data_IF_137980633007
#
_entry.id   IF_137980633007
#
_cell.length_a   1.000
_cell.length_b   1.000
_cell.length_c   1.000
_cell.angle_alpha   90.00
_cell.angle_beta   90.00
_cell.angle_gamma   90.00
#
_symmetry.space_group_name_H-M   'P 1'
#
loop_
_entity.id
_entity.type
_entity.pdbx_description
1 polymer ?
#
# COMPACT_ATOMS: atom_id res chain seq x y z
N UNK A 1 4.18 -19.68 -7.50
CA UNK A 1 4.54 -19.93 -6.37
C UNK A 1 6.39 -19.49 -7.14
N UNK A 2 6.56 -19.93 -7.85
CA UNK A 2 8.01 -19.86 -8.29
C UNK A 2 8.66 -18.48 -9.08
N UNK A 3 7.44 -17.32 -9.78
CA UNK A 3 7.39 -16.22 -9.90
C UNK A 3 7.94 -15.64 -9.22
N UNK A 4 7.22 -15.23 -7.89
CA UNK A 4 7.36 -14.43 -6.96
C UNK A 4 8.73 -14.06 -6.33
N UNK A 5 9.75 -15.55 -6.32
CA UNK A 5 10.96 -15.44 -6.27
C UNK A 5 12.10 -15.09 -6.89
N UNK A 6 11.43 -15.21 -8.80
CA UNK A 6 12.22 -14.12 -9.46
C UNK A 6 12.14 -13.17 -9.47
N UNK A 7 11.41 -12.18 -9.46
CA UNK A 7 10.95 -11.11 -8.83
C UNK A 7 12.09 -10.77 -7.95
N UNK A 8 12.34 -10.97 -7.06
CA UNK A 8 13.12 -10.66 -5.86
C UNK A 8 14.73 -11.22 -6.02
N UNK A 9 15.36 -11.83 -6.67
CA UNK A 9 16.81 -12.07 -6.81
C UNK A 9 17.70 -10.82 -7.78
N UNK A 10 16.63 -10.27 -8.74
CA UNK A 10 16.88 -8.78 -9.96
C UNK A 10 16.42 -7.70 -9.06
N UNK A 11 15.88 -7.59 -7.78
CA UNK A 11 15.56 -6.41 -7.09
C UNK A 11 17.19 -5.50 -6.12
N UNK A 12 17.61 -6.76 -6.37
CA UNK A 12 18.96 -6.50 -5.17
C UNK A 12 20.57 -5.51 -5.74
N UNK A 13 20.09 -5.94 -6.95
CA UNK A 13 21.48 -5.36 -8.12
C UNK A 13 21.28 -3.94 -8.48
N UNK A 14 19.98 -3.01 -8.01
CA UNK A 14 20.40 -1.94 -8.50
C UNK A 14 20.08 -0.59 -7.20
N UNK A 15 21.46 -0.15 -6.80
CA UNK A 15 21.31 0.36 -5.87
C UNK A 15 20.86 1.96 -5.75
N UNK A 16 20.33 2.51 -7.23
CA UNK A 16 19.42 3.58 -7.28
C UNK A 16 17.71 3.27 -6.63
N UNK A 17 17.44 2.35 -6.84
CA UNK A 17 15.95 2.01 -6.43
C UNK A 17 16.20 1.41 -4.86
N UNK A 18 16.94 1.31 -4.31
CA UNK A 18 17.39 1.38 -2.80
C UNK A 18 17.35 2.75 -2.10
N UNK A 19 17.65 3.77 -2.86
CA UNK A 19 17.55 5.28 -2.74
C UNK A 19 16.08 5.78 -2.51
N UNK A 20 15.39 5.25 -3.75
CA UNK A 20 14.09 5.51 -4.10
C UNK A 20 13.20 4.60 -2.99
N UNK A 21 13.29 3.50 -2.54
CA UNK A 21 12.34 3.30 -1.45
C UNK A 21 12.70 3.81 0.12
N UNK A 22 14.27 4.16 0.12
CA UNK A 22 14.85 4.49 1.61
C UNK A 22 13.88 6.35 1.34
N UNK A 23 13.83 7.06 -0.09
CA UNK A 23 12.78 8.34 0.12
C UNK A 23 11.61 8.33 0.11
N UNK A 24 10.76 6.53 -0.76
CA UNK A 24 9.15 6.78 -0.53
C UNK A 24 8.96 6.00 1.38
N UNK A 25 9.79 5.18 1.57
CA UNK A 25 9.49 4.68 2.80
C UNK A 25 10.15 6.08 4.07
N UNK A 26 10.96 6.92 3.74
CA UNK A 26 10.81 8.27 3.84
C UNK A 26 10.30 9.47 4.11
N UNK A 27 9.58 9.30 2.62
CA UNK A 27 7.79 10.22 2.57
C UNK A 27 7.18 9.74 3.35
N UNK A 28 7.02 8.22 3.09
CA UNK A 28 5.36 7.85 3.80
C UNK A 28 5.42 7.64 5.53
N UNK A 29 6.82 7.46 5.92
CA UNK A 29 6.99 7.93 8.12
C UNK A 29 7.13 9.28 7.83
N UNK A 30 6.72 10.29 7.14
CA UNK A 30 7.73 11.95 7.38
C UNK A 30 6.56 12.90 6.13
N UNK A 31 5.19 12.47 5.55
CA UNK A 31 4.30 13.56 5.01
C UNK A 31 3.25 14.31 6.04
N UNK A 32 4.12 15.08 7.16
CA UNK A 32 2.85 15.93 7.53
C UNK A 32 3.99 17.10 6.75
N UNK A 33 4.89 17.89 5.77
CA UNK A 33 4.68 18.97 5.18
C UNK A 33 4.94 18.46 3.52
N UNK A 34 4.03 19.27 2.87
CA UNK A 34 3.60 19.47 1.91
C UNK A 34 4.76 20.00 0.47
N UNK A 35 5.70 20.48 1.05
CA UNK A 35 6.79 21.43 0.01
C UNK A 35 7.32 20.61 0.01
N UNK A 36 7.89 19.61 0.24
CA UNK A 36 9.36 18.48 -0.28
C UNK A 36 9.26 17.92 -1.69
N UNK A 37 7.56 17.17 -1.73
CA UNK A 37 7.22 16.88 -3.28
C UNK A 37 7.44 17.75 -4.66
N UNK A 38 6.87 18.90 -3.89
CA UNK A 38 6.81 19.87 -5.22
C UNK A 38 8.43 20.35 -5.79
N UNK A 39 9.13 20.50 -4.77
CA UNK A 39 10.73 20.71 -5.14
C UNK A 39 11.47 19.82 -5.94
N UNK A 40 10.92 18.11 -5.51
CA UNK A 40 11.31 16.91 -6.33
C UNK A 40 11.30 17.16 -7.72
N UNK A 41 10.23 17.82 -8.44
CA UNK A 41 10.03 17.65 -9.59
C UNK A 41 10.74 18.44 -10.69
N UNK A 42 11.06 19.61 -10.13
CA UNK A 42 12.45 20.47 -10.87
C UNK A 42 13.94 19.97 -10.68
N UNK A 43 14.02 18.78 -10.13
CA UNK A 43 15.76 18.32 -10.20
C UNK A 43 16.32 17.94 -11.11
N UNK A 44 15.31 17.80 -12.37
CA UNK A 44 15.76 16.90 -13.95
C UNK A 44 16.48 17.91 -15.03
N UNK A 45 16.59 19.09 -14.90
CA UNK A 45 17.01 20.30 -15.66
C UNK A 45 17.99 21.36 -14.85
N UNK A 46 19.29 21.36 -15.14
CA UNK A 46 20.36 21.84 -15.17
C UNK A 46 20.88 22.35 -13.88
N UNK A 47 22.46 22.08 -13.98
CA UNK A 47 23.70 22.59 -13.25
C UNK A 47 23.61 21.59 -11.90
N UNK A 48 24.14 20.52 -11.98
CA UNK A 48 24.20 19.22 -11.06
C UNK A 48 25.83 19.01 -10.11
N UNK A 49 25.88 19.89 -10.05
CA UNK A 49 27.70 20.32 -8.96
C UNK A 49 27.07 20.92 -7.91
N UNK A 50 26.69 22.49 -7.83
CA UNK A 50 26.72 23.24 -6.70
C UNK A 50 25.51 22.89 -6.17
N UNK A 51 24.43 22.56 -6.50
CA UNK A 51 23.22 22.65 -6.02
C UNK A 51 23.31 21.33 -5.02
N UNK A 52 23.69 20.23 -5.23
CA UNK A 52 24.15 18.92 -4.66
C UNK A 52 24.75 19.37 -3.35
N UNK A 53 26.14 20.47 -3.67
CA UNK A 53 26.62 20.57 -2.02
C UNK A 53 25.92 21.26 -1.26
N UNK A 54 24.87 22.37 -1.65
CA UNK A 54 23.76 23.02 -0.46
C UNK A 54 23.12 22.12 -0.31
N UNK A 55 22.88 20.67 -1.39
CA UNK A 55 21.49 19.63 -0.37
C UNK A 55 22.52 19.09 0.85
N UNK A 56 23.70 18.23 0.41
CA UNK A 56 24.41 17.52 1.04
C UNK A 56 24.58 18.46 2.28
N UNK A 57 25.34 19.76 2.67
CA UNK A 57 25.12 20.36 3.75
C UNK A 57 23.84 20.64 4.50
N UNK A 58 23.03 20.65 3.75
CA UNK A 58 21.10 20.66 4.62
C UNK A 58 20.61 19.25 5.36
N UNK A 59 21.67 18.51 4.38
CA UNK A 59 20.64 16.84 4.98
C UNK A 59 22.34 16.71 6.06
N UNK A 60 23.07 17.13 5.95
CA UNK A 60 24.25 16.76 7.05
C UNK A 60 24.23 17.91 8.44
N UNK A 61 23.13 18.81 7.84
CA UNK A 61 22.74 19.70 9.28
C UNK A 61 21.08 18.43 9.89
N UNK A 62 20.69 18.05 9.39
CA UNK A 62 19.70 17.44 9.80
C UNK A 62 19.79 15.68 9.88
N UNK A 63 21.27 15.49 9.95
CA UNK A 63 21.47 13.96 10.68
C UNK A 63 21.07 13.74 11.97
N UNK A 64 21.77 14.59 12.58
CA UNK A 64 21.69 14.84 14.24
C UNK A 64 20.09 14.72 14.65
N UNK A 65 19.24 15.50 14.10
CA UNK A 65 17.96 15.63 14.34
C UNK A 65 17.52 14.46 13.81
N UNK A 66 17.70 13.57 12.39
CA UNK A 66 16.97 12.05 12.35
C UNK A 66 17.31 11.22 13.25
N UNK A 67 18.67 11.17 13.59
CA UNK A 67 19.40 9.99 14.74
C UNK A 67 18.67 10.05 15.97
N UNK A 68 18.19 11.41 16.76
CA UNK A 68 17.72 11.70 17.47
C UNK A 68 16.10 11.06 17.55
N UNK A 69 15.55 11.19 16.04
CA UNK A 69 14.22 10.96 15.65
C UNK A 69 14.20 9.11 15.95
N UNK A 70 15.33 8.49 14.98
CA UNK A 70 15.31 7.39 15.01
C UNK A 70 15.39 6.51 16.18
N UNK A 71 15.63 7.06 17.24
CA UNK A 71 16.67 6.41 18.46
C UNK A 71 14.90 6.24 19.19
N UNK A 72 13.90 7.27 18.79
CA UNK A 72 12.31 6.99 19.43
C UNK A 72 11.82 6.47 19.02
N UNK A 73 12.22 5.72 17.53
CA UNK A 73 11.21 4.87 16.43
C UNK A 73 11.34 3.49 17.03
N UNK A 74 10.54 3.06 17.04
CA UNK A 74 10.14 1.20 17.20
C UNK A 74 9.64 0.67 16.00
N UNK A 75 9.62 -0.24 15.44
CA UNK A 75 8.98 -1.26 14.48
C UNK A 75 8.86 -2.67 15.51
N UNK A 76 6.88 -2.37 14.66
CA UNK A 76 6.83 -3.89 15.57
C UNK A 76 5.77 -4.68 14.19
N UNK A 77 6.07 -5.90 14.15
CA UNK A 77 4.89 -6.81 13.42
C UNK A 77 4.28 -7.68 13.69
N UNK A 78 2.84 -7.71 13.33
CA UNK A 78 2.15 -9.07 13.99
C UNK A 78 2.56 -9.93 12.95
N UNK A 79 1.50 -11.17 13.20
CA UNK A 79 2.11 -12.52 12.39
C UNK A 79 1.10 -12.08 10.53
N UNK A 80 0.76 -11.31 10.43
CA UNK A 80 0.23 -11.44 9.23
C UNK A 80 1.02 -11.31 7.83
N UNK A 81 2.38 -10.36 8.42
CA UNK A 81 3.19 -10.61 6.64
C UNK A 81 5.07 -10.02 7.95
N UNK A 82 5.67 -11.29 8.40
CA UNK A 82 6.63 -10.34 9.16
C UNK A 82 7.80 -10.49 8.02
N UNK A 83 8.04 -10.71 7.10
CA UNK A 83 8.80 -10.82 5.88
C UNK A 83 9.03 -9.14 5.84
N UNK A 84 7.70 -8.81 5.19
CA UNK A 84 7.56 -7.51 4.69
C UNK A 84 8.00 -6.47 5.63
N UNK A 85 7.70 -6.83 7.02
CA UNK A 85 8.14 -6.22 8.28
C UNK A 85 9.80 -6.02 8.63
N UNK A 86 10.18 -7.11 8.69
CA UNK A 86 11.81 -7.59 8.32
C UNK A 86 12.48 -6.61 7.01
N UNK A 87 11.73 -6.61 6.20
CA UNK A 87 12.48 -5.84 4.85
C UNK A 87 12.21 -4.01 4.89
N UNK A 88 10.85 -3.48 5.41
CA UNK A 88 11.00 -2.54 6.01
C UNK A 88 12.30 -2.26 6.82
N UNK A 89 11.96 -2.81 8.21
CA UNK A 89 12.95 -2.29 9.24
C UNK A 89 14.99 -2.74 8.33
N UNK A 90 15.16 -3.55 7.39
CA UNK A 90 16.36 -3.31 6.80
C UNK A 90 16.54 -2.31 6.18
N UNK A 91 15.48 -1.70 5.48
CA UNK A 91 15.49 -0.30 4.12
C UNK A 91 15.83 0.38 5.04
N UNK A 92 15.21 0.69 6.60
CA UNK A 92 15.40 2.07 7.45
C UNK A 92 16.63 2.07 8.51
N UNK A 93 17.16 0.76 8.44
CA UNK A 93 18.29 0.32 9.44
C UNK A 93 17.71 0.48 10.99
N UNK A 94 16.34 0.01 11.21
CA UNK A 94 15.83 -0.25 12.47
C UNK A 94 15.48 -1.30 12.68
N UNK A 95 16.10 -1.73 13.95
CA UNK A 95 15.17 -3.12 14.13
C UNK A 95 14.38 -3.32 14.66
N UNK A 96 13.65 -4.53 14.19
CA UNK A 96 12.23 -5.38 15.02
C UNK A 96 12.08 -4.99 16.09
N UNK A 97 11.31 -4.67 16.89
CA UNK A 97 11.14 -4.86 18.21
C UNK A 97 10.59 -6.04 18.51
N UNK A 98 11.01 -6.47 19.50
CA UNK A 98 10.73 -8.13 20.42
C UNK A 98 9.27 -8.06 20.89
N UNK A 99 8.26 -8.99 19.94
CA UNK A 99 7.05 -8.93 20.47
C UNK A 99 6.65 -10.97 19.83
N UNK A 100 6.25 -11.43 21.37
CA UNK A 100 5.79 -12.46 21.23
C UNK A 100 4.43 -12.38 20.93
N UNK A 101 3.63 -13.16 19.87
CA UNK A 101 2.05 -13.23 19.45
C UNK A 101 2.05 -14.20 19.28
N UNK A 102 1.68 -15.25 19.99
CA UNK A 102 0.99 -16.63 20.05
C UNK A 102 -0.94 -16.94 19.89
N UNK A 103 -1.00 -18.57 20.70
CA UNK A 103 -2.53 -18.44 20.58
C UNK A 103 -2.38 -19.25 21.81
N UNK A 104 -3.10 -19.32 22.75
CA UNK A 104 -3.91 -20.44 24.07
C UNK A 104 -4.09 -21.29 23.54
N UNK A 105 -4.59 -22.66 24.06
CA UNK A 105 -5.26 -23.99 23.77
C UNK A 105 -6.16 -23.55 22.73
N UNK A 106 -7.25 -22.87 23.32
CA UNK A 106 -8.25 -22.57 22.76
C UNK A 106 -8.67 -21.59 21.33
N UNK A 107 -7.56 -21.07 21.26
CA UNK A 107 -7.27 -20.08 20.05
C UNK A 107 -7.70 -18.81 20.13
N UNK A 108 -7.33 -18.41 21.28
CA UNK A 108 -7.15 -16.83 21.99
C UNK A 108 -5.76 -16.24 21.74
N UNK A 109 -6.22 -15.29 21.44
CA UNK A 109 -5.30 -14.62 20.90
C UNK A 109 -3.75 -14.20 21.79
N UNK A 110 -2.83 -14.63 22.16
CA UNK A 110 -1.73 -13.88 23.30
C UNK A 110 -0.33 -13.12 22.31
N UNK A 111 -0.21 -11.91 23.86
CA UNK A 111 0.60 -11.19 23.34
C UNK A 111 1.09 -10.36 24.18
N UNK A 112 2.38 -10.39 24.14
CA UNK A 112 3.65 -9.85 25.07
C UNK A 112 4.64 -8.98 24.32
N UNK A 113 4.64 -7.87 24.64
CA UNK A 113 5.33 -6.95 24.22
C UNK A 113 6.85 -6.75 24.68
N UNK A 114 7.91 -7.51 24.71
CA UNK A 114 9.12 -7.59 25.83
C UNK A 114 9.91 -6.36 25.47
N UNK A 115 9.55 -5.62 24.96
CA UNK A 115 10.55 -4.38 25.14
C UNK A 115 9.92 -3.30 25.77
N UNK A 116 10.63 -2.65 26.15
CA UNK A 116 10.33 -1.03 26.83
C UNK A 116 9.54 0.14 25.26
N UNK A 117 8.28 0.17 25.27
CA UNK A 117 7.18 1.24 24.41
C UNK A 117 7.52 2.52 24.56
N UNK A 118 6.96 2.50 26.01
CA UNK A 118 7.12 3.96 26.53
C UNK A 118 7.43 5.03 25.76
N UNK A 119 6.80 5.87 25.54
CA UNK A 119 7.53 7.66 25.19
C UNK A 119 8.18 7.38 23.79
N UNK A 120 8.07 6.40 23.19
CA UNK A 120 8.18 5.93 21.20
C UNK A 120 7.44 6.09 20.74
N UNK A 121 7.85 6.88 19.36
CA UNK A 121 6.54 6.60 17.87
C UNK A 121 6.83 4.67 17.29
N UNK A 122 5.44 4.20 17.38
CA UNK A 122 5.65 2.98 17.21
C UNK A 122 4.73 2.80 15.94
N UNK A 123 5.39 1.75 15.12
CA UNK A 123 5.14 1.21 13.95
C UNK A 123 4.54 0.13 13.68
N UNK A 124 3.12 -0.29 14.11
CA UNK A 124 2.89 -2.00 13.81
C UNK A 124 2.34 -1.94 12.19
N UNK A 125 3.52 -3.15 12.00
CA UNK A 125 3.05 -3.23 10.53
C UNK A 125 2.03 -4.71 10.30
N UNK A 126 1.26 -4.81 9.94
CA UNK A 126 0.20 -5.95 10.33
C UNK A 126 -0.75 -5.62 9.22
N UNK A 127 -0.69 -6.06 8.02
CA UNK A 127 -2.56 -6.16 6.95
C UNK A 127 -3.42 -7.09 7.95
N UNK A 128 -4.27 -6.96 7.21
CA UNK A 128 -5.57 -7.70 7.74
C UNK A 128 -5.89 -8.78 6.84
N UNK A 129 -4.93 -9.51 5.96
CA UNK A 129 -5.24 -10.23 5.28
C UNK A 129 -5.66 -12.16 5.46
N UNK A 130 -5.45 -12.58 4.75
CA UNK A 130 -6.26 -13.92 5.31
C UNK A 130 -5.01 -14.68 6.80
N UNK A 131 -5.69 -15.12 7.71
CA UNK A 131 -6.67 -15.64 8.23
C UNK A 131 -7.41 -14.09 9.13
N UNK A 132 -8.44 -13.23 8.23
CA UNK A 132 -8.54 -12.00 8.51
C UNK A 132 -9.06 -11.54 9.94
N UNK A 133 -9.81 -12.44 10.47
CA UNK A 133 -10.41 -12.18 12.02
C UNK A 133 -9.20 -11.95 12.70
N UNK A 134 -9.18 -12.98 12.81
CA UNK A 134 -7.13 -13.23 13.21
C UNK A 134 -6.20 -12.18 13.47
N UNK A 135 -6.14 -11.80 12.32
CA UNK A 135 -4.96 -10.61 11.93
C UNK A 135 -5.36 -9.28 12.88
N UNK A 136 -6.68 -9.73 12.38
CA UNK A 136 -7.65 -7.81 13.10
C UNK A 136 -7.26 -7.85 14.49
N UNK A 137 -7.83 -9.23 15.20
CA UNK A 137 -7.82 -9.27 16.45
C UNK A 137 -6.34 -9.00 17.38
N UNK A 138 -5.35 -9.50 16.38
CA UNK A 138 -3.59 -9.60 17.02
C UNK A 138 -3.75 -7.46 16.73
N UNK A 139 -4.22 -7.21 15.62
CA UNK A 139 -3.95 -6.38 15.52
C UNK A 139 -4.60 -4.74 17.03
N UNK A 140 -5.65 -5.20 17.49
CA UNK A 140 -6.31 -4.62 18.04
C UNK A 140 -5.98 -4.61 19.89
N UNK A 141 -5.12 -6.06 19.57
CA UNK A 141 -4.73 -6.30 21.13
C UNK A 141 -3.15 -5.65 21.06
N UNK A 142 -2.53 -5.58 20.27
CA UNK A 142 -1.43 -5.14 19.67
C UNK A 142 -1.37 -3.61 20.20
N UNK A 143 -2.27 -2.67 19.77
CA UNK A 143 -2.37 -1.29 19.92
C UNK A 143 -2.90 -0.99 21.44
N UNK A 144 -3.82 -1.99 21.99
CA UNK A 144 -4.12 -2.08 23.45
C UNK A 144 -2.62 -1.82 23.84
N UNK A 145 -1.97 -3.24 23.42
CA UNK A 145 -0.92 -3.25 24.87
C UNK A 145 0.22 -2.07 24.85
N UNK A 146 0.11 -1.86 23.56
CA UNK A 146 1.20 -0.41 23.08
C UNK A 146 0.53 0.97 23.87
N UNK A 147 -0.42 0.77 24.11
CA UNK A 147 -1.71 2.21 24.48
C UNK A 147 -0.87 2.20 26.00
N UNK A 148 -1.52 0.87 26.58
CA UNK A 148 -1.19 0.50 27.96
C UNK A 148 0.17 0.63 28.50
N UNK A 149 0.84 0.66 27.80
CA UNK A 149 2.34 0.19 27.78
C UNK A 149 2.85 1.78 27.25
N UNK A 150 2.15 3.15 27.93
CA UNK A 150 2.57 4.30 27.64
C UNK A 150 3.83 4.47 26.45
N UNK A 151 2.91 4.06 25.16
CA UNK A 151 3.29 4.56 23.61
C UNK A 151 3.27 5.95 23.44
N UNK A 152 4.59 6.64 23.05
CA UNK A 152 3.79 8.28 22.46
C UNK A 152 3.21 8.17 21.51
N UNK A 153 3.03 7.37 20.30
CA UNK A 153 1.80 7.49 19.24
C UNK A 153 2.14 6.00 18.53
N UNK A 154 0.90 5.59 18.12
CA UNK A 154 0.82 4.10 17.57
C UNK A 154 0.16 4.24 16.19
N UNK A 155 1.43 4.02 14.99
CA UNK A 155 1.17 4.24 13.22
C UNK A 155 0.84 2.73 13.06
N UNK A 156 -0.12 2.25 12.04
CA UNK A 156 -0.14 1.05 12.20
C UNK A 156 -0.06 1.37 10.00
N UNK A 157 0.59 0.71 10.42
CA UNK A 157 1.02 0.21 8.96
C UNK A 157 0.31 -1.14 7.95
N UNK A 158 -0.72 -0.64 7.33
CA UNK A 158 -2.16 -1.61 6.90
C UNK A 158 -1.73 -1.69 5.49
N UNK A 159 -1.07 -2.64 4.74
CA UNK A 159 -0.91 -2.84 3.38
C UNK A 159 -1.64 -3.28 2.31
N UNK A 160 -2.77 -3.79 3.70
CA UNK A 160 -4.08 -4.65 3.27
C UNK A 160 -5.60 -4.59 4.58
N UNK A 161 -5.69 -3.66 3.86
CA UNK A 161 -7.13 -3.39 4.95
C UNK A 161 -8.69 -4.42 4.55
N UNK A 162 -8.29 -5.28 5.19
CA UNK A 162 -9.51 -6.47 5.19
C UNK A 162 -10.45 -5.89 5.47
N UNK A 163 -12.09 -6.33 4.82
CA UNK A 163 -13.29 -5.49 4.69
C UNK A 163 -13.46 -4.91 3.85
N UNK A 164 -12.42 -3.91 3.39
CA UNK A 164 -12.59 -2.69 2.47
C UNK A 164 -13.44 -3.19 1.54
N UNK A 165 -14.04 -3.91 0.74
CA UNK A 165 -14.79 -4.53 -0.18
C UNK A 165 -16.57 -4.23 0.66
N UNK A 166 -16.84 -3.77 1.58
CA UNK A 166 -18.44 -3.91 2.73
C UNK A 166 -17.59 -2.41 3.19
N UNK A 167 -18.28 -1.54 2.30
CA UNK A 167 -17.33 0.20 2.06
C UNK A 167 -19.01 0.86 2.23
N UNK A 168 -20.11 0.38 1.84
CA UNK A 168 -21.54 0.40 2.09
C UNK A 168 -22.72 -0.37 2.04
N UNK A 169 -23.92 0.12 2.20
CA UNK A 169 -25.22 -0.50 2.16
C UNK A 169 -25.66 -1.06 0.88
N UNK A 170 -25.22 -2.00 0.27
CA UNK A 170 -25.83 -2.49 -1.22
C UNK A 170 -26.87 -3.48 -1.06
N UNK A 171 -27.34 -3.51 0.02
CA UNK A 171 -28.53 -4.23 0.34
C UNK A 171 -29.35 -3.58 1.75
N UNK A 172 -30.37 -4.02 1.96
CA UNK A 172 -31.28 -3.72 3.08
C UNK A 172 -30.56 -4.52 4.26
N UNK A 173 -30.34 -4.09 5.20
CA UNK A 173 -29.92 -5.27 6.65
C UNK A 173 -28.42 -5.77 6.82
N UNK A 174 -27.54 -5.10 5.87
CA UNK A 174 -25.93 -5.33 6.19
C UNK A 174 -25.10 -4.24 6.67
N UNK A 175 -23.81 -4.85 6.86
CA UNK A 175 -23.12 -4.05 7.91
C UNK A 175 -22.17 -2.98 7.04
N UNK A 176 -21.55 -2.16 7.43
CA UNK A 176 -20.68 -1.54 7.02
C UNK A 176 -19.40 -1.83 7.37
N UNK A 177 -18.80 -2.83 7.51
CA UNK A 177 -17.57 -3.72 7.73
C UNK A 177 -16.28 -3.04 7.90
N UNK A 178 -16.24 -2.23 6.78
CA UNK A 178 -14.55 -1.55 6.56
C UNK A 178 -15.21 -0.25 7.94
N UNK A 179 -16.49 0.50 7.81
CA UNK A 179 -16.53 1.66 8.80
C UNK A 179 -16.39 0.89 10.29
N UNK A 180 -17.16 -0.11 10.83
CA UNK A 180 -17.00 -0.98 11.66
C UNK A 180 -15.74 -1.36 12.47
N UNK A 181 -14.71 -1.83 11.32
CA UNK A 181 -13.52 -1.89 11.86
C UNK A 181 -12.43 -1.00 12.13
N UNK A 182 -12.98 0.16 11.28
CA UNK A 182 -11.96 1.56 11.66
C UNK A 182 -12.58 1.61 13.17
N UNK A 183 -13.67 2.17 13.31
CA UNK A 183 -14.26 2.10 14.59
C UNK A 183 -13.49 1.02 15.66
N UNK A 184 -13.16 -0.19 15.52
CA UNK A 184 -12.57 -0.80 16.32
C UNK A 184 -10.91 -0.24 16.38
N UNK A 185 -10.21 -0.35 15.62
CA UNK A 185 -8.93 0.40 16.30
C UNK A 185 -9.30 1.89 16.43
N UNK A 186 -9.79 2.81 16.08
CA UNK A 186 -10.05 3.66 16.49
C UNK A 186 -10.11 3.41 18.20
N UNK A 187 -11.08 2.73 18.56
CA UNK A 187 -11.60 2.89 20.16
C UNK A 187 -10.49 2.38 20.71
N UNK A 188 -9.60 1.22 20.53
CA UNK A 188 -8.45 0.65 20.84
C UNK A 188 -7.03 1.73 20.84
N UNK A 189 -6.85 2.50 20.13
CA UNK A 189 -6.58 3.79 20.26
C UNK A 189 -5.77 3.74 19.05
N UNK A 190 -5.67 3.89 18.10
CA UNK A 190 -4.58 3.75 16.35
C UNK A 190 -4.44 5.39 16.67
N UNK A 191 -3.53 5.81 16.51
CA UNK A 191 -2.99 7.65 16.29
C UNK A 191 -3.08 7.80 14.38
N UNK A 192 -2.32 6.72 13.89
CA UNK A 192 -3.13 6.75 12.26
C UNK A 192 -2.57 5.93 11.59
N UNK A 193 -3.22 5.61 10.51
CA UNK A 193 -3.07 4.31 9.45
C UNK A 193 -2.82 5.30 8.25
N UNK A 194 -1.94 3.76 8.06
CA UNK A 194 -1.18 3.70 6.46
C UNK A 194 -1.62 2.52 5.65
N UNK A 195 -2.46 3.03 4.56
CA UNK A 195 -2.66 1.72 3.85
C UNK A 195 -2.29 1.94 2.30
N UNK A 196 -2.06 0.63 1.70
CA UNK A 196 -1.80 0.98 -0.07
C UNK A 196 -3.25 0.65 -0.60
N UNK A 197 -3.49 1.86 -1.74
CA UNK A 197 -4.96 1.09 -2.30
C UNK A 197 -5.95 0.67 -2.04
N UNK A 198 -6.25 1.80 -0.93
CA UNK A 198 -7.81 0.91 -0.65
C UNK A 198 -8.81 0.71 -1.58
N UNK A 199 -9.55 -0.06 -1.46
CA UNK A 199 -10.58 -0.57 -2.48
C UNK A 199 -11.26 0.81 -2.71
N UNK A 200 -11.96 1.47 -1.87
CA UNK A 200 -12.31 3.10 -2.36
C UNK A 200 -11.63 4.20 -1.39
N UNK A 201 -11.61 5.36 -1.90
CA UNK A 201 -10.85 6.18 -1.12
C UNK A 201 -11.57 6.98 0.04
N UNK A 202 -13.02 6.69 0.37
CA UNK A 202 -13.90 6.87 1.04
C UNK A 202 -13.74 6.46 2.44
N UNK A 203 -13.17 5.59 2.52
CA UNK A 203 -12.85 4.36 3.83
C UNK A 203 -11.70 5.30 4.47
N UNK A 204 -11.09 6.40 4.31
CA UNK A 204 -10.26 7.50 4.77
C UNK A 204 -11.25 8.07 5.80
N UNK A 205 -12.43 8.48 5.22
CA UNK A 205 -13.57 9.45 6.25
C UNK A 205 -14.31 8.03 7.04
N UNK A 206 -14.00 6.91 7.24
CA UNK A 206 -14.37 6.13 8.15
C UNK A 206 -13.94 6.19 9.65
N UNK A 207 -12.30 6.69 9.59
CA UNK A 207 -11.70 7.15 10.79
C UNK A 207 -11.83 8.68 11.17
N UNK A 208 -12.28 9.11 11.87
CA UNK A 208 -12.63 10.39 13.02
C UNK A 208 -11.57 11.30 12.36
N UNK A 209 -11.55 12.43 12.78
CA UNK A 209 -10.92 13.28 12.63
C UNK A 209 -9.27 13.57 13.39
N UNK A 210 -9.46 12.54 13.94
CA UNK A 210 -7.83 12.54 14.77
C UNK A 210 -7.07 11.42 14.30
N UNK A 211 -7.57 10.55 13.70
CA UNK A 211 -6.97 9.35 12.80
C UNK A 211 -6.60 9.29 11.42
N UNK A 212 -5.69 10.37 11.05
CA UNK A 212 -5.43 10.20 9.63
C UNK A 212 -5.02 9.46 9.42
N UNK A 213 -5.01 8.87 8.08
CA UNK A 213 -5.15 8.51 6.96
C UNK A 213 -4.38 8.42 5.73
N UNK A 214 -3.06 7.89 5.97
CA UNK A 214 -2.82 7.93 4.33
C UNK A 214 -2.59 6.69 3.29
N UNK A 215 -3.57 6.53 2.59
CA UNK A 215 -3.74 6.16 1.56
C UNK A 215 -2.71 6.42 0.34
N UNK A 216 -1.64 5.63 0.32
CA UNK A 216 -0.35 5.36 -0.54
C UNK A 216 -0.63 4.32 -1.84
N UNK A 217 -0.66 4.82 -3.00
CA UNK A 217 -0.83 4.37 -4.45
C UNK A 217 0.18 3.38 -4.65
N UNK A 218 0.04 2.32 -5.36
CA UNK A 218 1.30 0.88 -5.91
C UNK A 218 1.38 1.18 -7.02
N UNK A 219 0.62 2.00 -8.22
CA UNK A 219 0.75 2.96 -9.24
C UNK A 219 1.96 2.60 -9.93
N UNK A 220 2.95 3.59 -9.15
CA UNK A 220 4.31 3.95 -9.95
C UNK A 220 5.29 2.70 -9.48
N UNK A 221 5.00 1.64 -8.81
CA UNK A 221 5.40 0.56 -8.75
C UNK A 221 5.81 -0.58 -9.35
N UNK A 222 3.80 -0.77 -10.17
CA UNK A 222 3.87 -1.41 -10.88
C UNK A 222 4.04 -0.81 -12.68
N UNK A 223 4.36 0.48 -12.18
CA UNK A 223 4.21 1.38 -14.01
C UNK A 223 5.24 1.33 -14.56
N UNK A 224 6.75 1.09 -13.28
CA UNK A 224 8.34 0.78 -13.31
C UNK A 224 8.46 -0.97 -13.82
N UNK A 225 7.48 -1.38 -13.54
CA UNK A 225 7.38 -2.76 -13.66
C UNK A 225 7.43 -3.35 -15.14
N UNK A 226 6.23 -2.78 -15.80
CA UNK A 226 6.02 -2.76 -17.29
C UNK A 226 6.89 -2.06 -17.90
N UNK A 227 7.22 -0.46 -17.34
CA UNK A 227 8.44 -0.37 -18.71
C UNK A 227 9.50 -0.82 -18.92
N UNK A 228 10.32 -1.75 -17.96
CA UNK A 228 11.15 -2.83 -18.06
C UNK A 228 11.39 -3.52 -18.71
N UNK A 229 10.19 -4.37 -19.13
CA UNK A 229 9.63 -5.83 -19.60
C UNK A 229 10.40 -5.49 -21.05
N UNK A 230 10.91 -6.26 -21.44
CA UNK A 230 11.30 -6.68 -22.78
C UNK A 230 10.16 -7.28 -23.67
N UNK A 231 10.03 -7.02 -24.46
CA UNK A 231 8.73 -7.31 -25.30
C UNK A 231 7.96 -6.84 -25.33
N UNK A 232 7.78 -6.05 -24.85
CA UNK A 232 6.54 -4.71 -24.27
C UNK A 232 6.65 -3.74 -25.70
N UNK A 233 5.69 -3.78 -26.78
CA UNK A 233 5.66 -2.29 -27.67
C UNK A 233 4.85 -1.29 -26.73
N UNK A 234 5.66 -0.69 -26.40
CA UNK A 234 4.95 0.72 -25.51
C UNK A 234 4.26 1.72 -26.11
N UNK A 235 4.46 1.62 -28.12
CA UNK A 235 3.62 2.34 -28.48
C UNK A 235 2.65 2.05 -28.77
N UNK A 236 2.02 0.56 -28.71
CA UNK A 236 0.70 0.02 -29.07
C UNK A 236 0.21 -0.87 -27.36
N UNK A 237 0.10 -0.16 -26.72
CA UNK A 237 -0.75 -0.12 -25.53
C UNK A 237 -1.65 0.32 -24.89
N UNK A 238 -2.43 -0.74 -24.29
CA UNK A 238 -4.66 -0.33 -23.82
C UNK A 238 -4.32 -0.62 -22.43
N UNK A 239 -4.35 0.20 -21.94
CA UNK A 239 -4.59 -0.33 -20.11
C UNK A 239 -6.18 -0.36 -19.95
N UNK A 240 -6.63 -1.73 -19.22
CA UNK A 240 -7.91 -2.31 -19.23
C UNK A 240 -8.51 -1.95 -18.07
N UNK A 241 -9.62 -1.64 -17.75
CA UNK A 241 -9.98 -1.46 -16.30
C UNK A 241 -10.98 -3.15 -16.40
N UNK A 242 -11.14 -3.96 -15.25
CA UNK A 242 -11.51 -5.21 -15.54
C UNK A 242 -12.65 -5.28 -14.67
N UNK A 243 -13.31 -3.60 -14.35
CA UNK A 243 -15.17 -3.39 -13.76
C UNK A 243 -14.87 -1.93 -13.95
N UNK A 244 -16.02 -1.02 -14.46
CA UNK A 244 -16.64 0.14 -14.02
C UNK A 244 -16.14 1.22 -12.67
N UNK A 245 -16.05 0.13 -11.99
CA UNK A 245 -15.49 0.71 -10.47
C UNK A 245 -13.91 1.46 -10.60
N UNK A 246 -13.24 0.40 -11.28
CA UNK A 246 -11.43 0.63 -11.04
C UNK A 246 -11.11 1.34 -12.21
N UNK A 247 -12.20 2.29 -12.73
CA UNK A 247 -11.91 3.21 -14.50
C UNK A 247 -11.23 4.05 -14.09
N UNK A 248 -10.87 5.17 -12.86
CA UNK A 248 -10.87 6.21 -12.61
C UNK A 248 -9.12 5.50 -12.43
N UNK A 249 -8.82 4.41 -11.58
CA UNK A 249 -7.33 3.23 -10.90
C UNK A 249 -6.78 3.51 -12.61
N UNK A 250 -7.80 2.67 -13.54
CA UNK A 250 -6.81 2.19 -14.71
C UNK A 250 -6.57 3.97 -15.57
N UNK A 251 -7.33 4.57 -15.22
CA UNK A 251 -7.04 5.93 -16.41
C UNK A 251 -5.97 6.74 -15.30
N UNK A 252 -5.96 6.40 -14.13
CA UNK A 252 -4.39 7.33 -13.29
C UNK A 252 -3.54 6.73 -13.84
N UNK A 253 -3.22 5.33 -13.84
CA UNK A 253 -2.05 4.51 -14.07
C UNK A 253 -1.86 4.72 -15.75
N UNK A 254 -2.96 5.01 -16.80
CA UNK A 254 -2.53 5.51 -18.14
C UNK A 254 -1.73 6.39 -18.23
N UNK A 255 -2.33 7.76 -17.77
CA UNK A 255 -1.68 9.10 -17.46
C UNK A 255 -0.62 9.11 -17.00
N UNK A 256 -0.31 8.22 -15.78
CA UNK A 256 1.46 8.08 -15.46
C UNK A 256 2.17 7.22 -16.71
N UNK A 257 1.56 6.49 -17.30
CA UNK A 257 2.53 5.59 -18.27
C UNK A 257 2.79 6.53 -19.53
N UNK A 258 1.73 7.51 -19.84
CA UNK A 258 1.75 8.45 -20.95
C UNK A 258 2.79 9.25 -20.55
N UNK A 259 3.07 9.64 -19.28
CA UNK A 259 4.45 10.65 -19.32
C UNK A 259 5.32 10.34 -19.14
N UNK A 260 5.48 8.63 -18.68
CA UNK A 260 6.52 8.18 -18.48
C UNK A 260 7.12 7.60 -19.71
N UNK A 261 6.40 6.69 -20.23
CA UNK A 261 6.90 5.72 -21.60
C UNK A 261 7.23 6.81 -22.86
N UNK A 262 6.71 8.31 -22.64
CA UNK A 262 6.13 8.91 -23.60
C UNK A 262 5.70 8.67 -24.76
N UNK A 263 4.32 7.86 -25.14
CA UNK A 263 3.54 7.61 -25.58
C UNK A 263 2.44 7.57 -25.28
N UNK A 264 1.65 7.65 -26.06
CA UNK A 264 0.02 7.28 -26.29
C UNK A 264 -0.39 5.93 -25.85
N UNK A 265 -1.39 5.73 -24.86
CA UNK A 265 -2.28 4.33 -24.69
C UNK A 265 -3.38 4.53 -24.42
N UNK A 266 -4.09 3.50 -25.15
CA UNK A 266 -5.34 3.56 -25.29
C UNK A 266 -6.08 2.74 -23.63
N UNK A 267 -7.11 3.13 -23.56
CA UNK A 267 -8.21 3.01 -22.41
C UNK A 267 -9.24 2.01 -22.29
N UNK A 268 -9.41 0.91 -21.70
CA UNK A 268 -10.75 0.12 -22.38
C UNK A 268 -11.10 -0.29 -20.90
N UNK A 269 -12.32 -0.55 -20.57
CA UNK A 269 -13.20 -1.30 -19.70
C UNK A 269 -14.37 -2.62 -19.39
N UNK A 270 -14.36 -3.28 -18.81
CA UNK A 270 -15.29 -4.43 -18.97
C UNK A 270 -16.62 -3.93 -17.94
N UNK A 271 -17.66 -3.96 -18.69
CA UNK A 271 -19.12 -3.70 -18.11
C UNK A 271 -19.66 -5.31 -18.06
N UNK A 272 -19.54 -5.13 -16.80
CA UNK A 272 -20.55 -6.70 -16.46
C UNK A 272 -22.22 -6.23 -16.21
N UNK A 273 -22.61 -6.91 -17.53
CA UNK A 273 -24.65 -7.06 -17.08
C UNK A 273 -25.04 -7.85 -16.58
N UNK A 274 -25.53 -7.52 -15.36
CA UNK A 274 -26.52 -8.79 -14.81
C UNK A 274 -27.46 -9.04 -15.18
N UNK A 275 -27.97 -9.31 -15.85
CA UNK A 275 -29.26 -9.70 -16.48
C UNK A 275 -30.67 -10.26 -15.91
N UNK A 276 -29.89 -10.99 -14.85
CA UNK A 276 -30.80 -11.59 -13.73
C UNK A 276 -30.09 -12.47 -12.66
N UNK A 277 -30.58 -12.39 -11.34
CA UNK A 277 -29.76 -13.64 -10.24
C UNK A 277 -29.80 -15.54 -10.74
N UNK A 278 -28.71 -15.81 -10.79
CA UNK A 278 -28.38 -17.05 -10.74
C UNK A 278 -28.04 -16.97 -12.63
N UNK A 279 -27.63 -16.21 -13.73
CA UNK A 279 -27.28 -16.22 -14.83
C UNK A 279 -25.79 -15.83 -15.14
N UNK A 280 -24.99 -16.32 -15.92
CA UNK A 280 -23.83 -16.05 -16.42
C UNK A 280 -23.83 -14.75 -16.85
N UNK A 281 -23.18 -13.80 -15.84
CA UNK A 281 -23.20 -12.05 -16.55
C UNK A 281 -21.98 -11.94 -17.92
N UNK A 282 -22.90 -11.24 -18.62
CA UNK A 282 -22.09 -11.37 -19.89
C UNK A 282 -21.56 -9.80 -19.48
N UNK A 283 -20.16 -9.87 -19.94
CA UNK A 283 -18.76 -9.16 -19.94
C UNK A 283 -19.24 -7.87 -21.40
N UNK A 284 -18.77 -7.23 -21.21
CA UNK A 284 -19.05 -6.02 -22.53
C UNK A 284 -17.47 -5.35 -22.35
N UNK A 285 -16.96 -5.67 -23.64
CA UNK A 285 -15.77 -4.28 -23.53
C UNK A 285 -16.16 -3.37 -24.20
N UNK A 286 -15.67 -1.70 -23.58
CA UNK A 286 -15.86 -0.96 -23.85
C UNK A 286 -14.01 -0.50 -24.24
N UNK A 287 -13.91 0.38 -25.69
CA UNK A 287 -12.99 0.52 -25.95
C UNK A 287 -12.37 -0.46 -27.08
N UNK A 288 -11.10 -0.47 -27.32
CA UNK A 288 -10.20 -1.42 -28.35
C UNK A 288 -9.05 -2.29 -27.67
N UNK A 289 -8.98 -3.42 -28.15
CA UNK A 289 -8.06 -4.15 -27.60
C UNK A 289 -7.32 -4.85 -28.51
N UNK A 290 -7.63 -5.04 -29.69
CA UNK A 290 -7.53 -5.99 -31.10
C UNK A 290 -5.89 -5.69 -31.39
N UNK A 291 -5.45 -6.49 -31.12
CA UNK A 291 -3.32 -6.05 -31.94
C UNK A 291 -2.61 -5.37 -31.38
N UNK A 292 -3.15 -4.98 -29.76
CA UNK A 292 -2.77 -4.19 -28.69
C UNK A 292 -1.62 -5.09 -27.57
N UNK A 293 -0.68 -4.78 -26.76
CA UNK A 293 -0.75 -5.06 -25.34
C UNK A 293 -1.52 -4.68 -24.66
N UNK A 294 -1.98 -5.37 -23.69
CA UNK A 294 -2.91 -5.14 -23.00
C UNK A 294 -1.98 -5.10 -21.37
N UNK A 295 -2.23 -4.08 -20.25
CA UNK A 295 -2.41 -4.28 -19.05
C UNK A 295 -3.32 -3.78 -18.17
N UNK A 296 -3.91 -5.38 -17.82
CA UNK A 296 -5.43 -5.03 -16.60
C UNK A 296 -4.19 -4.31 -15.36
N UNK A 297 -5.14 -3.02 -14.83
CA UNK A 297 -5.32 -2.49 -13.67
C UNK A 297 -6.36 -2.98 -12.66
N UNK A 298 -5.91 -3.49 -11.13
CA UNK A 298 -7.21 -3.87 -10.95
C UNK A 298 -6.85 -3.21 -9.06
N UNK A 299 -6.93 -2.56 -7.74
CA UNK A 299 -6.52 -2.77 -6.89
C UNK A 299 -6.25 -3.89 -6.08
N UNK A 300 -6.91 -5.19 -6.12
CA UNK A 300 -6.69 -6.40 -5.75
C UNK A 300 -7.24 -7.50 -7.04
N UNK A 301 -6.29 -9.07 -6.12
CA UNK A 301 -6.95 -10.24 -7.17
C UNK A 301 -7.19 -11.00 -6.01
N UNK A 302 -8.70 -11.64 -6.36
CA UNK A 302 -9.27 -13.03 -4.90
C UNK A 302 -8.97 -13.88 -5.86
N UNK A 303 -10.76 -14.37 -6.39
CA UNK A 303 -10.64 -15.60 -7.55
C UNK A 303 -9.72 -15.45 -8.73
N UNK A 304 -9.34 -14.76 -9.08
CA UNK A 304 -8.81 -14.74 -10.70
C UNK A 304 -9.90 -14.55 -11.48
N UNK A 305 -11.30 -15.14 -11.34
CA UNK A 305 -11.97 -14.88 -12.22
C UNK A 305 -12.21 -13.79 -13.82
N UNK A 306 -12.83 -12.61 -13.12
CA UNK A 306 -12.65 -11.92 -14.03
C UNK A 306 -11.19 -11.83 -14.92
N UNK A 307 -10.12 -11.61 -14.24
CA UNK A 307 -8.74 -11.39 -15.32
C UNK A 307 -9.10 -13.01 -16.19
N UNK A 308 -8.98 -14.19 -15.63
CA UNK A 308 -9.68 -15.10 -17.14
C UNK A 308 -10.10 -14.53 -17.76
N UNK A 309 -11.66 -14.00 -17.67
CA UNK A 309 -12.21 -13.62 -18.52
C UNK A 309 -11.33 -12.45 -19.67
N UNK A 310 -11.05 -11.74 -19.29
CA UNK A 310 -10.30 -11.29 -20.08
C UNK A 310 -9.56 -11.41 -20.66
N UNK A 311 -8.45 -12.10 -20.04
CA UNK A 311 -7.35 -12.53 -21.01
C UNK A 311 -7.66 -13.77 -21.72
N UNK A 312 -9.26 -13.60 -22.12
CA UNK A 312 -9.58 -14.79 -23.44
C UNK A 312 -10.25 -13.88 -24.49
N UNK A 313 -10.83 -12.29 -23.99
CA UNK A 313 -11.09 -11.51 -24.68
C UNK A 313 -10.20 -10.46 -24.79
N UNK A 314 -9.54 -10.33 -24.84
CA UNK A 314 -7.64 -9.72 -24.79
C UNK A 314 -6.68 -10.46 -25.43
#
# INVERSE_FOLDING_TARGET
MNLFFSFYKNFSKNQKIYNYFKVVSFATLFYTQKEYFQKSQNVYTHDSQTYDAKLKEQFQRKIPELDNFFSNVMILSGNANKDLANEISKILGIQLGDCTIGRFADGEVNISINESVRGKDIYVIQPTCSPVNENIMELLLIISALRRASSRRINVLMPYYGYSRQDRQTAPRVPISAADVARLYENVGVDRVICIDLHCGQIQGFFGPKVPVDNLEANLVGLNYFLQQQGLDLSNMVIVSPDAGGVTRAKRFQELFNIKARQNSSLAMIIKQRDQPGKIAQMNLVGSVEGKHAIIVDDMIDTAVILYFIGNIV
#
